data_IF_576963871877
#
_entry.id   IF_576963871877
#
_cell.length_a   1.000
_cell.length_b   1.000
_cell.length_c   1.000
_cell.angle_alpha   90.00
_cell.angle_beta   90.00
_cell.angle_gamma   90.00
#
_symmetry.space_group_name_H-M   'P 1'
#
loop_
_entity.id
_entity.type
_entity.pdbx_description
1 polymer ?
#
# COMPACT_ATOMS: atom_id res chain seq x y z
N UNK A 1 3.56 10.88 7.88
CA UNK A 1 3.19 9.27 8.50
C UNK A 1 3.99 8.21 7.77
N UNK A 2 4.55 7.90 8.90
CA UNK A 2 6.00 7.12 8.80
C UNK A 2 5.42 5.91 8.11
N UNK A 3 4.51 5.16 8.65
CA UNK A 3 4.44 3.94 8.03
C UNK A 3 3.73 3.78 6.64
N UNK A 4 2.97 4.73 5.84
CA UNK A 4 3.24 5.64 4.63
C UNK A 4 4.74 5.50 4.13
N UNK A 5 5.74 5.91 4.08
CA UNK A 5 6.93 5.87 4.15
C UNK A 5 7.65 4.52 4.06
N UNK A 6 7.69 3.86 5.23
CA UNK A 6 8.14 2.74 4.81
C UNK A 6 7.31 1.97 4.48
N UNK A 7 6.07 1.67 3.37
CA UNK A 7 5.15 1.21 2.50
C UNK A 7 5.61 1.65 1.54
N UNK A 8 5.67 2.54 0.84
CA UNK A 8 6.43 3.22 -0.43
C UNK A 8 7.87 2.98 -0.36
N UNK A 9 8.74 2.77 0.38
CA UNK A 9 10.14 2.65 0.29
C UNK A 9 10.32 0.87 0.25
N UNK A 10 9.67 0.14 0.68
CA UNK A 10 9.47 -1.11 -0.03
C UNK A 10 9.11 -1.22 -0.93
N UNK A 11 8.08 -0.49 -1.28
CA UNK A 11 7.42 -1.21 -2.67
C UNK A 11 8.93 -0.70 -3.83
N UNK A 12 9.31 1.02 -3.97
CA UNK A 12 10.02 1.27 -4.69
C UNK A 12 11.35 0.19 -5.03
N UNK A 13 11.35 -0.06 -3.40
CA UNK A 13 12.69 -1.31 -3.53
C UNK A 13 12.52 -2.53 -4.44
N UNK A 14 11.20 -3.13 -3.73
CA UNK A 14 10.66 -4.11 -4.60
C UNK A 14 10.58 -4.22 -6.36
N UNK A 15 10.22 -2.75 -6.96
CA UNK A 15 10.39 -2.42 -8.05
C UNK A 15 11.77 -2.64 -8.71
N UNK A 16 12.47 -1.90 -7.49
CA UNK A 16 14.03 -1.67 -8.50
C UNK A 16 14.79 -2.79 -8.55
N UNK A 17 14.26 -3.89 -7.45
CA UNK A 17 15.24 -5.61 -7.27
C UNK A 17 13.80 -6.42 -8.65
N UNK A 18 12.69 -5.96 -8.80
CA UNK A 18 12.05 -6.96 -10.02
C UNK A 18 13.31 -6.28 -11.12
N UNK A 19 13.30 -4.86 -11.51
CA UNK A 19 13.83 -4.67 -12.98
C UNK A 19 15.17 -5.21 -12.93
N UNK A 20 16.29 -4.89 -11.95
CA UNK A 20 17.35 -5.79 -11.60
C UNK A 20 17.63 -7.52 -12.02
N UNK A 21 16.39 -8.06 -11.25
CA UNK A 21 16.20 -9.62 -11.31
C UNK A 21 16.26 -9.67 -12.89
N UNK A 22 15.33 -9.19 -13.46
CA UNK A 22 14.82 -9.08 -14.49
C UNK A 22 16.03 -8.85 -16.00
N UNK A 23 16.64 -7.70 -15.96
CA UNK A 23 17.98 -7.64 -16.52
C UNK A 23 18.63 -8.43 -16.86
N UNK A 24 18.97 -9.38 -15.49
CA UNK A 24 20.05 -10.65 -15.87
C UNK A 24 19.00 -11.72 -16.55
N UNK A 25 18.05 -11.92 -15.79
CA UNK A 25 17.19 -13.01 -16.15
C UNK A 25 17.22 -13.11 -17.84
N UNK A 26 16.85 -11.93 -18.39
CA UNK A 26 16.67 -11.07 -20.24
C UNK A 26 17.95 -11.18 -20.37
N UNK A 27 19.53 -11.06 -20.39
CA UNK A 27 19.90 -10.16 -20.92
C UNK A 27 21.27 -11.75 -21.22
N UNK A 28 21.06 -12.87 -20.89
CA UNK A 28 21.54 -14.19 -21.38
C UNK A 28 22.52 -14.20 -21.13
N UNK A 29 23.72 -13.80 -20.25
CA UNK A 29 24.91 -13.39 -20.00
C UNK A 29 25.34 -14.47 -18.95
N UNK A 30 25.67 -15.41 -19.37
CA UNK A 30 26.31 -16.57 -19.31
C UNK A 30 27.25 -16.42 -17.61
N UNK A 31 27.48 -15.67 -17.61
CA UNK A 31 28.99 -15.10 -16.75
C UNK A 31 28.65 -14.76 -15.83
N UNK A 32 26.74 -14.12 -15.10
CA UNK A 32 26.40 -13.40 -14.20
C UNK A 32 25.63 -14.32 -13.53
N UNK A 33 25.98 -15.62 -13.53
CA UNK A 33 24.61 -16.91 -12.85
C UNK A 33 24.70 -16.34 -11.21
N UNK A 34 25.98 -16.03 -10.15
CA UNK A 34 25.74 -15.53 -9.20
C UNK A 34 25.31 -14.43 -9.09
N UNK A 35 25.39 -13.06 -9.79
CA UNK A 35 24.95 -12.09 -9.77
C UNK A 35 23.46 -12.11 -10.04
N UNK A 36 22.95 -12.93 -11.03
CA UNK A 36 21.67 -13.13 -11.44
C UNK A 36 21.33 -13.94 -9.92
N UNK A 37 20.98 -14.75 -9.28
CA UNK A 37 21.10 -15.51 -8.03
C UNK A 37 20.82 -14.08 -6.81
N UNK A 38 21.54 -13.47 -6.60
CA UNK A 38 21.15 -12.32 -5.36
C UNK A 38 19.81 -11.50 -6.15
N UNK A 39 20.36 -11.13 -7.44
CA UNK A 39 19.26 -10.18 -7.84
C UNK A 39 18.07 -10.87 -7.64
N UNK A 40 17.77 -11.64 -8.25
CA UNK A 40 16.69 -12.76 -7.93
C UNK A 40 15.87 -13.12 -6.60
N UNK A 41 16.98 -13.29 -5.55
CA UNK A 41 16.88 -13.89 -4.29
C UNK A 41 16.24 -12.24 -3.54
N UNK A 42 17.04 -11.02 -3.60
CA UNK A 42 16.79 -9.57 -3.65
C UNK A 42 15.29 -9.09 -4.13
N UNK A 43 14.77 -9.16 -4.83
CA UNK A 43 13.39 -8.80 -5.34
C UNK A 43 12.97 -10.09 -4.65
N UNK A 44 12.86 -11.50 -4.48
CA UNK A 44 12.18 -12.34 -4.10
C UNK A 44 11.13 -12.00 -2.31
N UNK A 45 12.63 -11.33 -1.91
CA UNK A 45 11.87 -10.97 -0.72
C UNK A 45 12.02 -9.86 -0.42
N UNK A 46 11.75 -8.59 -1.28
CA UNK A 46 10.88 -7.62 -1.16
C UNK A 46 9.72 -8.20 -1.81
N UNK A 47 9.21 -8.63 -2.47
CA UNK A 47 8.07 -9.66 -3.03
C UNK A 47 7.24 -10.16 -2.30
N UNK A 48 7.98 -10.92 -0.84
CA UNK A 48 7.31 -11.20 -0.23
C UNK A 48 6.95 -10.65 1.01
N UNK A 49 8.15 -9.16 1.31
CA UNK A 49 7.56 -8.59 2.11
C UNK A 49 6.39 -7.45 2.18
N UNK A 50 6.22 -6.84 0.83
CA UNK A 50 5.40 -5.81 0.33
C UNK A 50 4.00 -5.93 0.64
N UNK A 51 3.69 -6.79 0.59
CA UNK A 51 1.73 -7.79 0.55
C UNK A 51 1.90 -7.21 2.64
N UNK A 52 2.76 -7.95 3.13
CA UNK A 52 2.91 -7.51 4.79
C UNK A 52 2.74 -6.38 5.24
N UNK A 53 3.66 -5.64 4.41
CA UNK A 53 3.97 -3.92 4.89
C UNK A 53 2.26 -3.00 4.78
N UNK A 54 1.29 -3.58 3.19
CA UNK A 54 0.14 -2.70 3.35
C UNK A 54 -0.52 -3.78 4.46
N UNK A 55 -1.33 -4.85 4.82
CA UNK A 55 -1.73 -4.95 6.33
C UNK A 55 -1.37 -4.21 7.26
N UNK A 56 0.08 -3.82 7.39
CA UNK A 56 0.83 -2.94 8.41
C UNK A 56 -0.22 -1.78 8.31
N UNK A 57 -0.21 -0.78 7.06
CA UNK A 57 -0.23 0.03 7.00
C UNK A 57 -2.14 0.08 7.05
N UNK A 58 -3.07 -0.88 6.84
CA UNK A 58 -4.41 -0.76 6.99
C UNK A 58 -4.81 -0.69 8.68
N UNK A 59 -3.45 -1.39 9.12
CA UNK A 59 -3.77 -1.83 11.05
C UNK A 59 -3.21 -0.08 11.25
N UNK A 60 -2.45 0.49 10.63
CA UNK A 60 -2.50 1.55 11.14
C UNK A 60 -3.37 2.90 10.95
N UNK A 61 -3.91 2.52 9.87
CA UNK A 61 -5.12 3.47 9.84
C UNK A 61 -6.15 3.15 10.67
N UNK A 62 -6.40 2.18 11.21
CA UNK A 62 -7.42 1.53 11.93
C UNK A 62 -7.08 2.56 13.23
N UNK A 63 -6.01 1.85 14.08
CA UNK A 63 -5.53 2.23 15.07
C UNK A 63 -5.12 3.52 15.47
N UNK A 64 -4.66 3.94 14.36
CA UNK A 64 -4.52 6.02 14.70
C UNK A 64 -2.95 5.62 15.41
N UNK A 65 -2.27 4.27 15.31
CA UNK A 65 -0.79 4.36 16.07
C UNK A 65 0.09 3.41 15.63
N UNK A 66 0.78 3.47 15.84
CA UNK A 66 2.00 2.52 15.40
C UNK A 66 1.77 0.79 15.57
N UNK A 67 1.37 -0.10 15.01
CA UNK A 67 1.57 -1.43 14.99
C UNK A 67 2.01 -1.74 16.03
N UNK A 68 1.00 -2.68 16.93
CA UNK A 68 1.51 -3.36 18.23
C UNK A 68 2.63 -4.42 17.39
N UNK A 69 3.76 -5.26 18.42
CA UNK A 69 4.81 -6.03 18.15
C UNK A 69 4.43 -7.40 17.87
N UNK A 70 3.17 -7.81 18.65
CA UNK A 70 2.30 -8.82 18.54
C UNK A 70 1.40 -9.03 17.21
N UNK A 71 0.49 -7.69 16.91
CA UNK A 71 -0.05 -7.60 16.02
C UNK A 71 0.72 -8.41 14.44
N UNK A 72 1.89 -7.33 14.78
CA UNK A 72 3.26 -7.19 13.35
C UNK A 72 3.67 -9.11 13.28
N UNK A 73 3.77 -9.44 14.56
CA UNK A 73 4.29 -10.73 14.65
C UNK A 73 3.03 -11.97 13.86
N UNK A 74 1.97 -11.87 14.07
CA UNK A 74 0.69 -12.33 13.57
C UNK A 74 0.68 -12.24 12.34
N UNK A 75 0.79 -11.16 11.58
CA UNK A 75 0.02 -10.58 10.39
C UNK A 75 1.57 -11.21 9.63
N UNK A 76 2.46 -11.08 10.06
CA UNK A 76 4.31 -11.21 9.36
C UNK A 76 4.71 -12.51 9.64
N UNK A 77 3.87 -13.80 10.48
CA UNK A 77 4.33 -14.57 10.44
C UNK A 77 4.97 -16.00 9.12
N UNK A 78 3.85 -15.81 8.09
CA UNK A 78 3.71 -16.22 7.03
C UNK A 78 5.02 -15.54 5.68
N UNK A 79 4.80 -14.34 5.98
CA UNK A 79 6.63 -13.76 5.33
C UNK A 79 7.76 -14.08 5.73
N UNK A 80 7.51 -14.24 6.98
CA UNK A 80 9.22 -14.61 7.91
C UNK A 80 9.29 -15.97 7.44
N UNK A 81 8.32 -16.84 7.37
CA UNK A 81 8.65 -17.91 6.85
C UNK A 81 9.08 -18.24 5.35
N UNK A 82 8.24 -17.33 4.35
CA UNK A 82 8.99 -17.76 3.03
C UNK A 82 10.28 -16.81 2.98
N UNK A 83 10.52 -15.58 3.96
CA UNK A 83 11.58 -14.95 3.60
C UNK A 83 12.75 -15.71 3.92
N UNK A 84 12.54 -16.86 5.39
CA UNK A 84 13.70 -18.25 5.24
C UNK A 84 13.65 -18.82 4.06
N UNK A 85 12.57 -19.30 3.84
CA UNK A 85 13.35 -19.98 1.95
C UNK A 85 13.63 -19.52 1.30
N UNK A 86 13.45 -17.96 0.92
CA UNK A 86 13.67 -17.35 0.03
C UNK A 86 15.22 -17.22 0.19
N UNK A 87 15.71 -17.16 1.33
CA UNK A 87 17.61 -16.75 1.74
C UNK A 87 18.08 -17.97 1.80
N UNK A 88 17.26 -18.93 1.68
CA UNK A 88 17.86 -20.32 1.75
C UNK A 88 18.00 -21.08 0.39
N UNK A 89 17.61 -20.21 -0.94
CA UNK A 89 17.06 -20.62 -1.88
C UNK A 89 18.47 -20.36 -2.60
N UNK A 90 19.51 -19.78 -2.94
CA UNK A 90 20.73 -20.02 -3.36
C UNK A 90 21.08 -21.54 -3.26
N UNK A 91 21.07 -21.68 -1.84
CA UNK A 91 21.84 -23.45 -1.71
C UNK A 91 20.38 -24.68 -1.76
N UNK A 92 19.35 -24.27 -2.11
CA UNK A 92 18.06 -25.38 -2.71
C UNK A 92 17.57 -25.54 -3.41
N UNK A 93 17.20 -24.30 -4.70
CA UNK A 93 17.18 -24.33 -5.39
C UNK A 93 15.55 -24.44 -5.86
N UNK A 94 14.83 -24.17 -4.72
CA UNK A 94 13.49 -25.05 -4.96
C UNK A 94 12.61 -23.82 -5.27
N UNK A 95 12.82 -22.31 -5.03
CA UNK A 95 12.11 -21.45 -5.40
C UNK A 95 12.10 -21.19 -6.94
N UNK A 96 13.55 -21.09 -7.13
CA UNK A 96 14.11 -20.57 -8.58
C UNK A 96 15.80 -21.36 -8.25
N UNK A 97 16.19 -21.55 -9.75
CA UNK A 97 17.56 -21.81 -10.08
C UNK A 97 17.80 -21.52 -11.45
N UNK A 98 19.35 -20.82 -11.59
CA UNK A 98 19.39 -20.64 -12.86
C UNK A 98 20.48 -22.07 -13.65
N UNK A 99 20.43 -22.23 -14.74
CA UNK A 99 20.51 -23.76 -15.89
C UNK A 99 21.50 -22.61 -16.48
N UNK A 100 22.95 -23.41 -17.10
CA UNK A 100 23.82 -22.63 -17.59
C UNK A 100 23.21 -22.35 -19.50
N UNK A 101 22.55 -23.95 -19.49
CA UNK A 101 22.11 -24.12 -20.80
C UNK A 101 20.79 -23.21 -21.21
N UNK A 102 20.00 -23.29 -19.84
CA UNK A 102 18.33 -23.03 -19.94
C UNK A 102 18.08 -21.86 -19.22
N UNK A 103 18.85 -21.17 -18.72
CA UNK A 103 19.02 -20.12 -17.98
C UNK A 103 18.10 -19.97 -16.59
N UNK A 104 17.36 -19.02 -16.36
CA UNK A 104 16.03 -19.08 -15.53
C UNK A 104 15.13 -19.90 -15.43
N UNK A 105 15.36 -21.04 -14.36
CA UNK A 105 14.23 -22.00 -14.05
C UNK A 105 13.16 -21.95 -12.69
N UNK A 106 11.89 -22.42 -13.11
CA UNK A 106 10.93 -22.08 -11.14
C UNK A 106 10.95 -23.38 -10.64
N UNK A 107 11.54 -23.47 -9.77
CA UNK A 107 11.62 -24.48 -8.91
C UNK A 107 10.15 -24.74 -8.28
N UNK A 108 10.56 -26.32 -7.72
CA UNK A 108 8.70 -26.68 -7.22
C UNK A 108 8.40 -26.08 -6.13
N UNK A 109 8.76 -24.92 -5.33
CA UNK A 109 8.15 -24.33 -4.73
C UNK A 109 7.84 -22.91 -5.18
N UNK A 110 7.96 -22.34 -6.15
CA UNK A 110 7.97 -21.23 -6.43
C UNK A 110 6.06 -20.50 -6.27
N UNK A 111 5.13 -21.32 -6.70
CA UNK A 111 3.86 -20.96 -6.22
C UNK A 111 3.89 -20.70 -4.62
N UNK A 112 4.37 -21.09 -4.04
CA UNK A 112 4.85 -19.93 -2.37
C UNK A 112 4.77 -18.52 -2.42
N UNK A 113 5.46 -17.93 -3.62
CA UNK A 113 5.26 -16.57 -3.32
C UNK A 113 4.01 -16.33 -3.77
N UNK A 114 3.26 -17.23 -4.76
CA UNK A 114 1.75 -16.58 -5.37
C UNK A 114 1.09 -16.71 -3.59
N UNK A 115 0.84 -17.70 -3.53
CA UNK A 115 0.23 -18.27 -2.04
C UNK A 115 0.41 -16.87 -1.64
N UNK A 116 1.45 -16.71 -1.22
CA UNK A 116 1.95 -15.68 0.16
C UNK A 116 1.41 -14.38 -0.19
N UNK A 117 1.23 -13.51 -1.21
CA UNK A 117 0.62 -12.52 -2.43
C UNK A 117 -0.89 -12.68 -2.08
N UNK A 118 -1.36 -13.43 -2.67
CA UNK A 118 -3.07 -14.03 -2.42
C UNK A 118 -3.75 -14.38 -1.35
N UNK A 119 -2.62 -14.96 -0.08
CA UNK A 119 -3.19 -15.02 1.81
C UNK A 119 -2.97 -13.78 2.04
N UNK A 120 -1.85 -12.75 1.86
CA UNK A 120 -2.10 -11.45 2.43
C UNK A 120 -3.10 -10.35 1.68
N UNK A 121 -3.34 -10.42 0.64
CA UNK A 121 -4.62 -9.57 0.11
C UNK A 121 -5.61 -10.34 0.10
N UNK A 122 -6.19 -11.61 0.61
CA UNK A 122 -7.09 -11.80 1.43
C UNK A 122 -7.39 -11.39 3.10
N UNK A 123 -6.49 -11.60 3.27
CA UNK A 123 -6.32 -10.74 4.82
C UNK A 123 -6.35 -9.01 4.77
N UNK A 124 -6.11 -8.77 3.78
CA UNK A 124 -5.86 -7.35 3.17
C UNK A 124 -7.88 -7.24 3.10
N UNK A 125 -8.65 -7.84 2.71
CA UNK A 125 -9.80 -7.39 1.97
C UNK A 125 -10.76 -7.67 3.35
N UNK A 126 -10.24 -8.32 4.22
CA UNK A 126 -11.18 -9.41 5.25
C UNK A 126 -10.84 -7.95 6.09
N UNK A 127 -9.70 -7.21 6.53
CA UNK A 127 -9.47 -6.40 7.61
C UNK A 127 -10.11 -5.28 7.11
N UNK A 128 -10.23 -4.76 5.56
CA UNK A 128 -11.22 -3.31 5.23
C UNK A 128 -12.41 -3.63 5.57
N UNK A 129 -13.30 -5.16 5.53
CA UNK A 129 -14.67 -4.97 5.51
C UNK A 129 -14.82 -5.17 7.05
N UNK A 130 -14.16 -5.60 8.07
CA UNK A 130 -14.47 -5.61 9.11
C UNK A 130 -14.15 -4.09 9.90
N UNK A 131 -13.33 -3.22 9.33
CA UNK A 131 -12.61 -1.95 9.92
C UNK A 131 -13.59 -1.18 9.16
N UNK A 132 -14.47 -1.13 8.39
CA UNK A 132 -15.14 -0.39 7.45
C UNK A 132 -15.77 0.83 7.99
N UNK A 133 -16.21 0.94 9.22
CA UNK A 133 -16.36 1.79 9.96
C UNK A 133 -15.96 2.41 10.80
N UNK A 134 -14.40 2.11 11.36
CA UNK A 134 -13.95 2.83 11.46
C UNK A 134 -12.28 3.57 10.72
N UNK A 135 -12.37 3.24 9.20
CA UNK A 135 -11.12 3.55 8.56
C UNK A 135 -12.04 4.55 7.87
N UNK A 136 -13.37 4.77 7.25
CA UNK A 136 -13.73 5.54 6.95
C UNK A 136 -14.12 5.69 4.92
N UNK A 137 -15.07 5.59 4.72
CA UNK A 137 -15.52 6.04 3.57
C UNK A 137 -13.96 5.78 2.21
N UNK A 138 -13.65 7.21 2.40
CA UNK A 138 -12.13 7.82 2.00
C UNK A 138 -10.78 7.12 1.80
N UNK A 139 -10.63 5.87 2.73
CA UNK A 139 -9.72 5.15 3.56
C UNK A 139 -9.96 3.93 2.59
N UNK A 140 -11.26 3.54 2.80
CA UNK A 140 -11.31 2.05 2.02
C UNK A 140 -11.79 2.42 0.32
N UNK A 141 -12.14 3.27 0.15
CA UNK A 141 -11.84 3.23 -1.75
C UNK A 141 -10.80 2.94 -2.26
N UNK A 142 -9.76 4.14 -1.29
CA UNK A 142 -8.14 4.10 -2.01
C UNK A 142 -7.72 2.51 -1.89
N UNK A 143 -7.44 1.97 -0.26
CA UNK A 143 -7.20 0.82 0.03
C UNK A 143 -7.94 -0.63 -0.81
N UNK A 144 -8.91 -0.17 -1.59
CA UNK A 144 -9.78 -1.00 -2.48
C UNK A 144 -8.98 -0.79 -3.81
N UNK A 145 -8.81 0.66 -4.59
CA UNK A 145 -7.84 0.98 -5.50
C UNK A 145 -6.65 -0.11 -5.08
N UNK A 146 -5.83 0.00 -4.51
CA UNK A 146 -4.52 -0.71 -4.60
C UNK A 146 -5.37 -1.99 -4.41
N UNK A 147 -6.24 -2.53 -3.75
CA UNK A 147 -6.15 -4.23 -3.80
C UNK A 147 -6.00 -4.34 -5.28
N UNK A 148 -6.97 -3.85 -5.66
CA UNK A 148 -7.52 -4.01 -7.11
C UNK A 148 -6.54 -4.42 -7.92
N UNK A 149 -5.64 -3.24 -7.91
CA UNK A 149 -4.41 -2.73 -8.64
C UNK A 149 -3.53 -3.73 -8.79
N UNK A 150 -2.91 -4.04 -7.93
CA UNK A 150 -2.14 -5.35 -7.06
C UNK A 150 -2.51 -6.55 -7.62
N UNK A 151 -3.70 -7.08 -7.46
CA UNK A 151 -4.48 -8.29 -7.31
C UNK A 151 -4.37 -8.30 -9.02
N UNK A 152 -4.86 -7.56 -9.94
CA UNK A 152 -4.78 -7.22 -11.43
C UNK A 152 -3.46 -7.64 -11.61
N UNK A 153 -2.19 -7.49 -11.08
CA UNK A 153 -1.11 -7.50 -11.32
C UNK A 153 -0.66 -9.02 -11.14
N UNK A 154 -0.64 -9.19 -10.01
CA UNK A 154 -0.41 -10.87 -9.49
C UNK A 154 -1.49 -11.64 -10.66
N UNK A 155 -2.72 -11.38 -10.79
CA UNK A 155 -3.67 -12.75 -11.94
C UNK A 155 -2.65 -12.09 -13.38
N UNK A 156 -2.56 -11.00 -13.78
CA UNK A 156 -2.32 -10.97 -14.77
C UNK A 156 -0.35 -11.77 -15.50
N UNK A 157 0.20 -11.52 -14.21
CA UNK A 157 1.61 -12.38 -14.02
C UNK A 157 1.78 -13.76 -13.59
N UNK A 158 0.52 -14.21 -13.16
CA UNK A 158 0.04 -15.76 -13.59
C UNK A 158 0.33 -16.28 -14.90
N UNK A 159 -0.44 -15.51 -15.28
CA UNK A 159 -0.55 -15.77 -17.35
C UNK A 159 -0.24 -15.51 -18.17
N UNK A 160 0.91 -14.33 -17.94
CA UNK A 160 1.56 -13.63 -19.10
C UNK A 160 2.73 -13.42 -18.41
N UNK A 161 3.60 -14.33 -17.76
CA UNK A 161 4.84 -14.68 -17.42
C UNK A 161 5.92 -13.81 -17.62
N UNK A 162 6.14 -13.23 -19.22
CA UNK A 162 6.74 -12.11 -19.30
C UNK A 162 6.83 -10.70 -19.22
N UNK A 163 5.80 -10.41 -18.53
CA UNK A 163 5.33 -9.67 -18.13
C UNK A 163 5.83 -8.75 -16.44
N UNK A 164 6.19 -7.85 -16.83
CA UNK A 164 6.50 -7.03 -15.07
C UNK A 164 5.51 -6.38 -14.95
N UNK A 165 4.05 -7.31 -14.52
CA UNK A 165 3.16 -6.07 -14.42
C UNK A 165 2.65 -6.13 -13.02
N UNK A 166 3.59 -6.95 -12.09
CA UNK A 166 3.69 -6.93 -9.92
C UNK A 166 4.06 -5.76 -9.88
N UNK A 167 5.27 -4.94 -10.48
CA UNK A 167 5.74 -3.95 -10.11
C UNK A 167 5.73 -2.33 -10.70
N UNK A 168 4.71 -2.19 -11.92
CA UNK A 168 3.82 -1.91 -12.80
C UNK A 168 2.96 -1.59 -11.49
N UNK A 169 1.76 -2.06 -11.06
CA UNK A 169 0.82 -2.57 -10.10
C UNK A 169 1.24 -1.52 -8.89
N UNK A 170 2.12 -2.11 -8.05
CA UNK A 170 2.84 -1.76 -6.71
C UNK A 170 3.38 -0.15 -7.24
N UNK A 171 3.72 0.62 -8.44
CA UNK A 171 3.70 1.87 -8.68
C UNK A 171 2.51 2.66 -8.62
N UNK A 172 1.99 1.83 -8.99
CA UNK A 172 0.36 2.55 -9.79
C UNK A 172 -0.62 2.58 -8.18
N UNK A 173 -0.30 1.65 -7.47
CA UNK A 173 -0.56 1.75 -5.92
C UNK A 173 -0.41 2.55 -5.03
N UNK A 174 0.85 2.90 -4.95
CA UNK A 174 1.99 3.33 -4.68
C UNK A 174 1.79 5.26 -4.72
N UNK A 175 1.19 5.54 -6.42
CA UNK A 175 1.09 6.89 -6.71
C UNK A 175 -0.37 6.86 -6.83
N UNK A 176 -1.18 6.40 -6.38
CA UNK A 176 -2.37 6.53 -6.26
C UNK A 176 -3.18 7.12 -4.38
N UNK A 177 -2.36 6.51 -3.95
CA UNK A 177 -1.85 6.47 -2.13
C UNK A 177 -1.27 7.54 -2.29
N UNK A 178 -0.34 8.30 -2.63
CA UNK A 178 0.51 9.53 -2.87
C UNK A 178 -0.43 10.52 -2.88
N UNK A 179 -1.22 10.48 -3.96
CA UNK A 179 -1.91 11.42 -4.70
C UNK A 179 -3.24 11.84 -3.32
N UNK A 180 -3.63 10.46 -3.00
CA UNK A 180 -4.71 10.66 -1.51
C UNK A 180 -4.21 11.14 -0.66
N UNK A 181 -3.02 11.06 -0.42
CA UNK A 181 -2.87 11.22 0.78
C UNK A 181 -2.73 12.85 0.48
N UNK A 182 -1.86 13.31 -0.26
CA UNK A 182 -1.54 15.18 -0.58
C UNK A 182 -2.49 15.66 -1.14
N UNK A 183 -3.79 14.66 -1.68
CA UNK A 183 -4.86 15.52 -2.08
C UNK A 183 -5.66 16.78 -0.79
N UNK A 184 -5.40 18.34 -1.53
CA UNK A 184 -5.47 18.96 -0.43
C UNK A 184 -7.11 19.54 0.08
N UNK A 185 -7.53 19.14 -1.31
CA UNK A 185 -9.30 19.02 -1.44
C UNK A 185 -10.02 18.07 -0.73
N UNK A 186 -9.29 16.46 -0.65
CA UNK A 186 -10.07 15.99 0.81
C UNK A 186 -10.46 16.51 2.06
N UNK A 187 -9.42 17.49 2.55
CA UNK A 187 -9.68 18.47 3.90
C UNK A 187 -10.45 19.43 3.84
N UNK A 188 -10.39 20.07 2.28
CA UNK A 188 -11.36 21.46 2.33
C UNK A 188 -12.77 21.21 1.88
N UNK A 189 -13.34 22.06 2.59
CA UNK A 189 -15.14 22.27 1.81
C UNK A 189 -15.10 22.57 0.13
N UNK A 190 -16.01 21.90 -0.44
CA UNK A 190 -15.93 22.19 -2.00
C UNK A 190 -16.84 23.52 -2.20
N UNK A 191 -17.79 24.39 -1.00
CA UNK A 191 -18.13 25.40 -1.37
C UNK A 191 -17.28 26.45 -0.74
N UNK A 192 -17.18 26.21 0.36
CA UNK A 192 -16.19 27.68 0.87
C UNK A 192 -15.03 27.68 0.68
N UNK A 193 -14.34 26.69 0.23
CA UNK A 193 -12.90 26.50 -0.14
C UNK A 193 -11.84 26.23 1.40
N UNK A 194 -12.48 26.53 2.64
CA UNK A 194 -12.05 26.21 4.07
C UNK A 194 -12.00 24.75 4.40
N UNK A 195 -10.97 24.56 5.45
CA UNK A 195 -10.90 23.33 6.28
C UNK A 195 -12.14 22.74 6.65
N UNK A 196 -12.29 21.40 6.33
CA UNK A 196 -13.59 20.65 6.28
C UNK A 196 -13.81 20.34 7.72
N UNK A 197 -14.50 19.68 8.51
CA UNK A 197 -14.51 19.09 9.51
C UNK A 197 -13.94 17.97 9.72
N UNK A 198 -13.52 16.92 9.09
CA UNK A 198 -12.58 16.41 8.90
C UNK A 198 -10.68 16.74 9.06
N UNK A 199 -10.49 17.25 8.58
CA UNK A 199 -9.63 18.03 8.67
C UNK A 199 -9.31 18.95 10.14
N UNK A 200 -10.49 19.80 10.81
CA UNK A 200 -10.42 19.75 12.33
C UNK A 200 -10.22 18.76 12.74
N UNK A 201 -10.81 17.58 13.20
CA UNK A 201 -10.85 16.86 14.10
C UNK A 201 -9.50 15.78 14.07
N UNK A 202 -8.52 15.99 12.92
CA UNK A 202 -7.26 15.23 12.52
C UNK A 202 -6.59 16.06 12.87
N UNK A 203 -6.61 17.91 13.39
CA UNK A 203 -5.56 18.69 13.51
C UNK A 203 -5.59 19.03 14.91
N UNK A 204 -7.05 18.71 15.75
CA UNK A 204 -7.28 18.61 16.96
C UNK A 204 -6.51 17.36 17.77
N UNK A 205 -6.28 16.12 16.58
CA UNK A 205 -6.19 14.90 17.89
C UNK A 205 -4.65 15.02 17.39
N UNK A 206 -3.85 15.77 16.56
CA UNK A 206 -2.42 15.77 16.43
C UNK A 206 -2.05 16.84 17.39
N UNK A 207 -2.72 18.10 17.79
CA UNK A 207 -2.30 18.92 18.91
C UNK A 207 -2.66 18.63 20.01
N UNK A 208 -3.49 17.19 20.26
CA UNK A 208 -4.07 17.11 22.17
C UNK A 208 -2.76 15.53 22.08
N UNK A 209 -2.24 14.97 20.83
CA UNK A 209 -1.48 13.71 21.10
C UNK A 209 0.23 14.67 20.75
N UNK A 210 0.33 15.85 20.69
CA UNK A 210 1.45 16.77 20.71
C UNK A 210 1.74 17.16 22.39
N UNK A 211 0.48 17.05 23.54
CA UNK A 211 0.34 17.84 24.82
C UNK A 211 0.21 19.79 24.35
N UNK A 212 0.21 20.13 22.98
CA UNK A 212 -0.71 21.71 23.18
C UNK A 212 -1.80 21.50 23.45
N UNK A 213 -1.85 22.95 23.58
CA UNK A 213 -2.85 23.65 24.43
C UNK A 213 -3.58 24.84 22.99
N UNK A 214 -4.60 24.32 22.47
CA UNK A 214 -5.41 24.92 21.77
C UNK A 214 -6.95 25.62 22.38
N UNK A 215 -7.05 26.34 21.36
CA UNK A 215 -8.46 27.40 21.44
C UNK A 215 -9.54 26.90 20.38
N UNK A 216 -10.77 26.66 20.06
CA UNK A 216 -11.64 26.54 19.26
C UNK A 216 -12.95 27.56 19.57
N UNK A 217 -12.68 28.20 18.48
CA UNK A 217 -13.92 29.09 18.59
C UNK A 217 -15.05 28.74 16.93
N UNK A 218 -16.01 28.59 17.32
CA UNK A 218 -17.10 28.35 17.09
C UNK A 218 -17.91 29.64 16.28
N UNK A 219 -17.83 29.68 14.86
CA UNK A 219 -19.02 31.09 14.00
C UNK A 219 -20.24 30.50 13.76
N UNK A 220 -21.04 30.71 14.08
CA UNK A 220 -22.48 30.15 13.73
C UNK A 220 -23.20 31.48 12.75
N UNK A 221 -23.55 30.94 11.13
CA UNK A 221 -24.36 32.08 10.69
C UNK A 221 -25.67 32.14 11.19
N UNK A 222 -26.33 33.44 11.73
CA UNK A 222 -27.58 33.57 11.92
C UNK A 222 -28.45 33.23 10.78
N UNK A 223 -29.42 33.07 10.61
CA UNK A 223 -30.86 33.18 9.42
C UNK A 223 -30.39 32.60 8.09
N UNK A 224 -29.35 31.90 8.02
CA UNK A 224 -28.87 31.31 6.73
C UNK A 224 -30.23 30.54 5.73
N UNK A 225 -31.19 29.85 6.52
CA UNK A 225 -32.11 29.13 6.49
C UNK A 225 -33.18 30.63 5.66
N UNK A 226 -33.49 31.03 6.15
CA UNK A 226 -34.31 32.41 5.97
C UNK A 226 -34.02 32.84 4.31
N UNK A 227 -32.51 33.27 4.43
CA UNK A 227 -31.97 33.94 2.93
C UNK A 227 -31.94 33.07 2.26
N UNK A 228 -31.59 31.42 2.17
CA UNK A 228 -32.12 30.52 1.11
C UNK A 228 -33.36 30.45 0.51
N UNK A 229 -34.43 30.80 1.66
CA UNK A 229 -35.97 31.02 1.22
C UNK A 229 -36.04 32.24 0.48
N UNK A 230 -35.37 33.28 0.14
CA UNK A 230 -35.80 34.75 -0.22
C UNK A 230 -34.96 34.30 -1.75
N UNK A 231 -33.19 34.27 -1.38
CA UNK A 231 -32.60 34.68 -2.35
C UNK A 231 -32.10 33.11 -3.11
N UNK A 232 -32.95 32.06 -2.66
CA UNK A 232 -32.54 30.59 -3.08
C UNK A 232 -31.27 29.75 -2.54
N UNK A 233 -31.11 28.32 -3.02
CA UNK A 233 -29.74 28.04 -1.92
C UNK A 233 -28.60 28.54 -2.75
N UNK A 234 -28.57 28.76 -4.43
CA UNK A 234 -27.25 29.84 -4.49
C UNK A 234 -26.63 31.19 -4.09
N UNK A 235 -27.97 31.86 -3.78
CA UNK A 235 -27.96 33.09 -3.14
C UNK A 235 -27.08 33.46 -1.54
N UNK A 236 -28.04 32.03 -1.04
CA UNK A 236 -26.72 31.92 0.58
C UNK A 236 -25.62 31.15 0.20
N UNK A 237 -25.32 30.35 -0.55
CA UNK A 237 -23.98 29.69 -1.21
C UNK A 237 -22.93 31.05 -1.19
N UNK A 238 -23.70 31.88 -1.81
CA UNK A 238 -22.36 33.55 -1.74
C UNK A 238 -22.73 34.15 -0.57
N UNK A 239 -22.93 33.68 0.19
CA UNK A 239 -22.71 34.49 1.50
C UNK A 239 -22.15 33.52 2.70
N UNK A 240 -21.55 32.12 2.03
CA UNK A 240 -20.66 31.75 2.95
C UNK A 240 -19.36 31.27 2.44
#
# INVERSE_FOLDING_TARGET
NQVFLFFAVIGILDVVAELCSNYYITSGVRNFGIAAMFATTIFYLFQALFPFTFICYIQTLHDNKIVSARKMLLSGLPTLVLAAVVLTNPFTGKLFYFDVSAGYIKGPWYMLMYYNAIGHLMIALLLIVIWRKSLGRWNITVLLEIFVISGAGVLVQIFCYPLLTTGFGISLGILALFITINNPYANMDGLTGLYNHRYLTRKSNELIAAGKSFHVITVYLYQLKHINKIAGVQGGDHLL
#
